data_IF_252400204909
#
_entry.id   IF_252400204909
#
_cell.length_a   1.000
_cell.length_b   1.000
_cell.length_c   1.000
_cell.angle_alpha   90.00
_cell.angle_beta   90.00
_cell.angle_gamma   90.00
#
_symmetry.space_group_name_H-M   'P 1'
#
loop_
_entity.id
_entity.type
_entity.pdbx_description
1 polymer ?
#
# COMPACT_ATOMS: atom_id res chain seq x y z
N UNK A 1 -28.80 -19.62 10.16
CA UNK A 1 -26.95 -19.79 9.75
C UNK A 1 -26.90 -18.99 9.00
N UNK A 2 -26.09 -17.60 9.09
CA UNK A 2 -25.56 -16.55 8.05
C UNK A 2 -24.48 -17.03 7.95
N UNK A 3 -24.06 -17.42 6.49
CA UNK A 3 -22.79 -17.63 5.93
C UNK A 3 -22.30 -16.28 5.41
N UNK A 4 -21.51 -15.54 6.68
CA UNK A 4 -20.39 -14.47 6.54
C UNK A 4 -18.95 -14.99 5.45
N UNK A 5 -19.12 -15.18 4.08
CA UNK A 5 -17.70 -15.24 3.72
C UNK A 5 -17.79 -15.03 1.89
N UNK A 6 -19.06 -15.05 1.60
CA UNK A 6 -19.03 -15.18 -0.23
C UNK A 6 -18.51 -13.74 -0.59
N UNK A 7 -17.47 -13.83 -1.10
CA UNK A 7 -17.13 -12.94 -1.84
C UNK A 7 -17.61 -12.60 -3.79
N UNK A 8 -17.75 -11.25 -3.98
CA UNK A 8 -19.01 -10.94 -5.18
C UNK A 8 -18.12 -11.83 -5.91
N UNK A 9 -18.83 -13.16 -7.08
CA UNK A 9 -17.85 -13.21 -8.60
C UNK A 9 -18.24 -12.03 -8.94
N UNK A 10 -16.64 -11.94 -9.72
CA UNK A 10 -16.51 -10.84 -10.85
C UNK A 10 -15.77 -9.48 -10.56
N UNK A 11 -15.48 -9.26 -9.19
CA UNK A 11 -14.50 -8.53 -8.59
C UNK A 11 -12.84 -8.90 -9.35
N UNK A 12 -12.71 -7.86 -10.09
CA UNK A 12 -10.88 -7.86 -10.26
C UNK A 12 -10.43 -8.10 -9.12
N UNK A 13 -9.42 -9.49 -8.71
CA UNK A 13 -8.47 -8.98 -7.62
C UNK A 13 -7.40 -7.81 -7.58
N UNK A 14 -7.74 -6.86 -6.76
CA UNK A 14 -6.77 -5.35 -6.47
C UNK A 14 -5.66 -6.24 -6.06
N UNK A 15 -4.51 -6.30 -6.78
CA UNK A 15 -3.20 -6.77 -6.23
C UNK A 15 -2.72 -5.75 -5.32
N UNK A 16 -3.10 -5.81 -3.73
CA UNK A 16 -3.21 -4.83 -2.70
C UNK A 16 -1.63 -4.68 -2.54
N UNK A 17 -0.83 -3.92 -2.86
CA UNK A 17 0.23 -2.99 -2.28
C UNK A 17 1.28 -4.01 -2.77
N UNK A 18 1.69 -5.00 -3.16
CA UNK A 18 2.45 -6.18 -2.99
C UNK A 18 3.82 -4.66 -3.88
N UNK A 19 3.43 -3.89 -4.52
CA UNK A 19 4.63 -2.60 -5.01
C UNK A 19 4.93 -1.88 -4.51
N UNK A 20 4.54 -1.75 -2.76
CA UNK A 20 5.74 -0.95 -1.84
C UNK A 20 6.43 -1.82 -1.36
N UNK A 21 6.41 -3.36 -1.60
CA UNK A 21 7.58 -4.37 -0.42
C UNK A 21 8.57 -4.32 -1.44
N UNK A 22 9.57 -3.01 -1.82
CA UNK A 22 10.52 -2.62 -1.99
C UNK A 22 11.98 -3.52 -1.00
N UNK A 23 13.00 -3.79 -2.01
CA UNK A 23 13.75 -4.70 -1.01
C UNK A 23 14.18 -3.95 -0.23
N UNK A 24 14.33 -2.38 0.30
CA UNK A 24 14.71 -2.11 0.86
C UNK A 24 13.73 -1.80 2.17
N UNK A 25 12.38 -1.47 1.54
CA UNK A 25 11.46 -1.77 2.50
C UNK A 25 11.23 -3.14 3.51
N UNK A 26 11.60 -4.07 2.90
CA UNK A 26 12.17 -5.58 3.06
C UNK A 26 13.02 -5.63 3.60
N UNK A 27 14.35 -5.29 3.87
CA UNK A 27 15.45 -4.97 4.75
C UNK A 27 15.06 -4.50 5.43
N UNK A 28 14.38 -2.80 5.92
CA UNK A 28 14.61 -2.30 6.89
C UNK A 28 13.11 -2.86 7.96
N UNK A 29 12.30 -3.95 7.54
CA UNK A 29 11.38 -4.44 8.16
C UNK A 29 12.10 -5.59 8.94
N UNK A 30 13.00 -6.46 8.11
CA UNK A 30 13.42 -7.53 8.99
C UNK A 30 14.56 -7.06 10.32
N UNK A 31 15.44 -5.97 10.08
CA UNK A 31 16.37 -5.19 10.55
C UNK A 31 15.70 -4.86 12.13
N UNK A 32 14.19 -4.52 11.91
CA UNK A 32 13.74 -3.90 12.96
C UNK A 32 13.22 -5.03 13.56
N UNK A 33 12.95 -6.08 12.73
CA UNK A 33 11.95 -7.56 13.62
C UNK A 33 13.00 -8.36 14.56
N UNK A 34 14.59 -7.90 13.74
CA UNK A 34 15.67 -8.83 14.90
C UNK A 34 16.15 -8.20 15.50
N UNK A 35 15.90 -7.09 15.92
CA UNK A 35 16.79 -5.89 16.75
C UNK A 35 15.16 -6.16 17.92
N UNK A 36 14.05 -6.02 17.48
CA UNK A 36 12.62 -6.65 18.48
C UNK A 36 13.08 -7.66 19.07
N UNK A 37 13.51 -8.67 18.59
CA UNK A 37 13.46 -10.30 19.45
C UNK A 37 15.00 -10.34 20.31
N UNK A 38 16.20 -9.67 19.66
CA UNK A 38 17.13 -8.86 21.05
C UNK A 38 16.77 -8.26 21.91
N UNK A 39 15.65 -7.17 21.87
CA UNK A 39 15.01 -6.19 22.82
C UNK A 39 14.38 -7.35 24.02
N UNK A 40 13.83 -8.59 23.17
CA UNK A 40 13.14 -9.41 23.90
C UNK A 40 13.40 -10.16 25.02
N UNK A 41 15.15 -10.68 24.53
CA UNK A 41 16.01 -11.73 24.93
C UNK A 41 16.77 -10.71 26.12
N UNK A 42 16.70 -9.84 25.63
CA UNK A 42 17.54 -8.50 26.26
C UNK A 42 17.43 -7.77 26.50
N UNK A 43 16.49 -7.35 27.59
CA UNK A 43 15.45 -5.30 28.10
C UNK A 43 16.11 -4.62 28.12
N UNK A 44 18.09 -4.37 27.57
CA UNK A 44 18.44 -3.25 28.14
C UNK A 44 17.73 -1.85 27.31
N UNK A 45 18.31 -0.59 28.09
CA UNK A 45 18.34 0.60 27.26
C UNK A 45 18.64 0.61 25.85
N UNK A 46 19.90 -0.15 25.39
CA UNK A 46 20.42 -0.11 24.38
C UNK A 46 19.66 -0.76 23.31
N UNK A 47 19.23 -1.54 23.38
CA UNK A 47 18.53 -2.43 22.78
C UNK A 47 17.31 -1.96 22.21
N UNK A 48 16.38 -1.46 23.83
CA UNK A 48 15.43 -0.68 23.25
C UNK A 48 15.71 0.59 22.37
N UNK A 49 16.73 1.62 22.73
CA UNK A 49 16.93 2.55 21.54
C UNK A 49 17.77 2.20 19.98
N UNK A 50 17.73 0.66 20.08
CA UNK A 50 18.62 0.37 18.61
C UNK A 50 17.23 0.19 18.11
N UNK A 51 16.76 -1.06 18.67
CA UNK A 51 15.42 -0.86 18.13
C UNK A 51 14.41 0.23 17.72
N UNK A 52 14.26 1.24 18.41
CA UNK A 52 13.34 2.34 17.65
C UNK A 52 14.10 2.81 17.01
N UNK A 53 15.01 3.25 16.31
CA UNK A 53 15.97 3.38 15.34
C UNK A 53 15.64 2.61 14.32
N UNK A 54 15.70 1.42 14.18
CA UNK A 54 15.11 0.42 13.17
C UNK A 54 14.12 0.67 12.98
N UNK A 55 12.87 1.08 13.46
CA UNK A 55 11.37 0.81 13.47
C UNK A 55 10.90 2.34 12.90
N UNK A 56 11.75 3.32 13.30
CA UNK A 56 11.92 4.78 12.54
C UNK A 56 12.66 4.66 11.05
N UNK A 57 13.39 3.59 10.60
CA UNK A 57 13.99 3.74 9.57
C UNK A 57 12.79 3.13 8.45
N UNK A 58 12.53 1.97 9.08
CA UNK A 58 11.52 1.18 8.59
C UNK A 58 10.71 1.78 8.02
N UNK A 59 9.36 2.92 8.53
CA UNK A 59 8.77 3.95 8.67
C UNK A 59 9.14 4.93 7.61
N UNK A 60 10.72 5.10 7.77
CA UNK A 60 10.63 6.33 6.31
C UNK A 60 10.97 5.51 5.16
N UNK A 61 11.48 4.35 5.15
CA UNK A 61 11.04 3.62 3.96
C UNK A 61 9.99 3.43 3.42
N UNK A 62 9.07 3.30 4.09
CA UNK A 62 7.87 2.84 3.47
C UNK A 62 6.81 4.26 3.10
N UNK A 63 7.15 5.08 3.98
CA UNK A 63 7.04 6.50 3.34
C UNK A 63 7.59 6.72 2.30
N UNK A 64 9.03 6.88 1.85
CA UNK A 64 10.11 7.07 0.46
C UNK A 64 9.20 5.96 -0.64
N UNK A 65 8.83 4.95 -0.64
CA UNK A 65 8.45 3.87 -1.92
C UNK A 65 7.16 4.32 -1.54
N UNK A 66 6.18 4.43 -0.87
CA UNK A 66 4.75 5.56 -1.17
C UNK A 66 4.81 6.68 -1.87
N UNK A 67 6.09 7.73 -1.36
CA UNK A 67 6.30 8.78 -2.29
C UNK A 67 6.78 8.79 -4.06
N UNK A 68 7.62 7.73 -3.69
CA UNK A 68 8.37 7.47 -5.47
C UNK A 68 6.83 6.78 -6.20
N UNK A 69 6.10 5.66 -5.24
CA UNK A 69 4.96 5.08 -6.54
C UNK A 69 4.19 6.33 -6.60
N UNK A 70 4.21 7.17 -6.08
CA UNK A 70 2.95 8.18 -5.77
C UNK A 70 3.36 9.61 -6.44
N UNK A 71 4.85 9.89 -6.53
CA UNK A 71 5.16 11.30 -6.74
C UNK A 71 4.81 11.41 -8.21
N UNK A 72 4.48 10.87 -9.30
CA UNK A 72 4.53 11.32 -10.40
C UNK A 72 2.92 11.39 -10.50
N UNK A 73 1.76 11.49 -9.62
CA UNK A 73 0.37 11.17 -9.64
C UNK A 73 0.16 12.16 -8.83
N UNK A 74 0.82 13.12 -7.98
CA UNK A 74 1.46 14.31 -6.81
C UNK A 74 1.26 15.48 -7.96
N UNK A 75 2.10 15.02 -8.63
CA UNK A 75 2.88 15.84 -9.52
C UNK A 75 1.70 16.32 -10.38
N UNK A 76 1.30 15.44 -11.18
CA UNK A 76 -0.29 15.97 -12.05
C UNK A 76 -1.29 16.60 -11.46
N UNK A 77 -1.26 16.05 -10.14
CA UNK A 77 -2.39 16.72 -9.27
C UNK A 77 -1.88 18.00 -9.36
N UNK A 78 -1.15 18.19 -8.84
CA UNK A 78 -0.03 20.35 -8.77
C UNK A 78 0.00 20.54 -9.79
N UNK A 79 -0.33 20.31 -10.75
CA UNK A 79 -0.40 21.18 -12.01
C UNK A 79 -1.66 20.98 -12.58
N UNK A 80 -2.73 19.98 -12.31
CA UNK A 80 -3.71 19.83 -13.47
C UNK A 80 -4.92 19.46 -12.50
N UNK A 81 -4.65 19.45 -11.18
CA UNK A 81 -5.52 19.08 -10.37
C UNK A 81 -7.34 18.51 -10.61
N UNK A 82 -8.21 19.93 -10.65
CA UNK A 82 -9.13 19.43 -11.03
C UNK A 82 -9.80 18.64 -12.47
N UNK A 83 -8.89 18.80 -13.70
CA UNK A 83 -9.13 18.28 -14.91
C UNK A 83 -8.63 16.79 -14.97
N UNK A 84 -7.63 17.03 -14.05
CA UNK A 84 -6.67 15.53 -13.71
C UNK A 84 -7.67 14.02 -13.52
N UNK A 85 -8.46 14.55 -11.64
CA UNK A 85 -9.43 14.01 -11.12
C UNK A 85 -10.48 13.53 -11.74
N UNK A 86 -11.03 15.00 -12.47
CA UNK A 86 -12.38 14.73 -13.43
C UNK A 86 -12.25 13.64 -14.72
N UNK A 87 -11.14 13.51 -15.40
CA UNK A 87 -11.01 13.03 -16.57
C UNK A 87 -10.43 11.01 -15.23
N UNK A 88 -9.92 11.45 -14.64
CA UNK A 88 -9.48 9.84 -14.18
C UNK A 88 -11.60 9.00 -13.45
N UNK A 89 -11.98 10.18 -12.78
CA UNK A 89 -13.40 9.75 -12.46
C UNK A 89 -14.25 9.08 -13.75
N UNK A 90 -14.28 10.02 -14.66
CA UNK A 90 -14.92 9.71 -16.12
C UNK A 90 -14.62 8.18 -16.62
N UNK A 91 -13.29 8.19 -16.50
CA UNK A 91 -12.64 6.70 -17.08
C UNK A 91 -13.00 5.34 -16.72
N UNK A 92 -12.77 6.18 -15.34
CA UNK A 92 -13.75 4.48 -14.00
C UNK A 92 -15.21 4.25 -14.13
N UNK A 93 -15.82 5.80 -13.94
CA UNK A 93 -17.41 5.29 -14.24
C UNK A 93 -17.43 4.62 -15.95
N UNK A 94 -17.18 5.18 -16.75
CA UNK A 94 -16.86 4.23 -17.90
C UNK A 94 -16.54 2.60 -17.84
N UNK A 95 -15.52 2.17 -17.49
CA UNK A 95 -14.96 1.20 -17.15
C UNK A 95 -15.91 0.17 -15.94
N UNK A 96 -16.77 0.58 -14.83
CA UNK A 96 -17.72 0.15 -14.37
C UNK A 96 -19.05 -0.20 -15.31
N UNK A 97 -19.37 0.82 -16.08
CA UNK A 97 -20.31 0.58 -17.33
C UNK A 97 -20.39 -0.52 -17.95
N UNK A 98 -18.73 -0.63 -18.46
CA UNK A 98 -18.52 -1.99 -19.15
C UNK A 98 -18.74 -2.78 -18.73
N UNK A 99 -18.19 -3.16 -17.59
CA UNK A 99 -18.10 -4.61 -16.45
C UNK A 99 -20.05 -4.98 -16.17
N UNK A 100 -20.33 -3.86 -16.11
CA UNK A 100 -21.98 -4.11 -15.76
C UNK A 100 -23.09 -4.86 -17.39
N UNK A 101 -22.63 -3.75 -18.62
CA UNK A 101 -22.74 -4.34 -19.84
C UNK A 101 -22.53 -5.57 -20.48
N UNK A 102 -21.43 -5.82 -20.33
CA UNK A 102 -20.85 -7.28 -20.54
C UNK A 102 -21.35 -8.43 -19.37
N UNK A 103 -22.03 -8.15 -18.37
CA UNK A 103 -22.66 -8.59 -17.48
C UNK A 103 -23.99 -9.03 -17.93
N UNK A 104 -24.58 -8.31 -18.89
CA UNK A 104 -26.17 -8.42 -19.17
C UNK A 104 -26.41 -9.03 -20.46
N UNK A 105 -25.09 -9.35 -21.36
CA UNK A 105 -25.41 -9.80 -22.63
C UNK A 105 -24.92 -11.25 -22.17
N UNK A 106 -24.82 -12.17 -20.77
CA UNK A 106 -24.15 -13.29 -20.81
C UNK A 106 -25.72 -13.60 -19.95
#
# INVERSE_FOLDING_TARGET
MSELGITKPGRRKVNKQTWLWTEDVKAKVREKRSLYHVFLGDRTADNWREYQKAKKAAKKAVAVAKATHYGDVYRKLESSGERYLYRLAKTRHRQTEDILTDRKMR
#
